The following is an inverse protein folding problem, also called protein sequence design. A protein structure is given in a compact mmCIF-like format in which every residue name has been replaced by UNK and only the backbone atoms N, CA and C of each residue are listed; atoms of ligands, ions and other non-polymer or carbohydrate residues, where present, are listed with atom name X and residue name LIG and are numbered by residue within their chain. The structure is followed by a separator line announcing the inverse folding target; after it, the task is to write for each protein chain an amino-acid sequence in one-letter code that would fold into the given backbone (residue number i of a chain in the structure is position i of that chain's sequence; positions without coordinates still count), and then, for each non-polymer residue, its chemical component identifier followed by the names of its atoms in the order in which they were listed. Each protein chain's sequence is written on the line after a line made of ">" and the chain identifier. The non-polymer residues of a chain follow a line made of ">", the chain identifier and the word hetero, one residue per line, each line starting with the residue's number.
data_IF_110442135405
#
_entry.id   IF_110442135405
#
_cell.length_a   1.000
_cell.length_b   1.000
_cell.length_c   1.000
_cell.angle_alpha   90.00
_cell.angle_beta   90.00
_cell.angle_gamma   90.00
#
_symmetry.space_group_name_H-M   'P 1'
#
loop_
_entity.id
_entity.type
_entity.pdbx_description
1 polymer ?
#
# COMPACT_ATOMS: atom_id res chain seq x y z
N UNK A 1 13.56 36.97 -41.62
CA UNK A 1 13.29 36.79 -40.04
C UNK A 1 11.94 36.61 -39.53
N UNK A 2 10.91 35.96 -40.17
CA UNK A 2 9.82 35.18 -39.36
C UNK A 2 9.63 33.82 -39.94
N UNK A 3 10.66 33.42 -40.59
CA UNK A 3 10.69 31.71 -40.85
C UNK A 3 11.62 31.32 -39.71
N UNK A 4 12.76 31.80 -39.26
CA UNK A 4 13.68 30.93 -38.44
C UNK A 4 13.10 31.54 -36.87
N UNK A 5 12.06 32.35 -36.90
CA UNK A 5 11.17 32.71 -35.50
C UNK A 5 10.62 30.98 -35.53
N UNK A 6 9.40 30.74 -36.18
CA UNK A 6 8.68 29.14 -36.35
C UNK A 6 9.67 28.33 -36.35
N UNK A 7 11.05 28.08 -37.03
CA UNK A 7 11.77 27.27 -37.06
C UNK A 7 12.15 26.62 -35.29
N UNK A 8 12.36 28.00 -34.75
CA UNK A 8 12.97 28.21 -33.25
C UNK A 8 11.67 27.92 -32.51
N UNK A 9 10.52 28.08 -32.76
CA UNK A 9 9.55 27.71 -32.35
C UNK A 9 8.83 26.29 -32.11
N UNK A 10 8.98 25.43 -33.15
CA UNK A 10 8.53 24.12 -33.37
C UNK A 10 9.58 23.68 -32.73
N UNK A 11 10.80 23.77 -32.58
CA UNK A 11 11.77 23.13 -32.46
C UNK A 11 11.97 23.05 -30.88
N UNK A 12 11.91 24.58 -29.83
CA UNK A 12 11.64 24.45 -28.56
C UNK A 12 10.37 23.79 -28.38
N UNK A 13 8.98 23.45 -28.70
CA UNK A 13 7.95 22.88 -29.11
C UNK A 13 7.87 21.29 -28.47
N UNK A 14 8.46 21.04 -29.48
CA UNK A 14 9.46 19.58 -29.86
C UNK A 14 10.06 19.06 -28.74
N UNK A 15 11.11 20.12 -28.44
CA UNK A 15 12.23 19.31 -27.23
C UNK A 15 11.19 19.61 -25.65
N UNK A 16 10.26 20.36 -25.58
CA UNK A 16 9.43 20.35 -24.67
C UNK A 16 8.50 19.05 -24.66
N UNK A 17 7.81 18.70 -25.47
CA UNK A 17 7.32 17.63 -25.68
C UNK A 17 7.81 16.09 -25.74
N UNK A 18 9.32 16.66 -26.06
CA UNK A 18 10.33 15.52 -25.86
C UNK A 18 11.09 15.38 -24.33
N UNK A 19 10.62 16.15 -24.12
CA UNK A 19 10.87 16.38 -22.21
C UNK A 19 10.57 14.92 -21.54
N UNK A 20 11.45 14.11 -21.01
CA UNK A 20 11.39 12.72 -20.28
C UNK A 20 10.05 13.44 -19.65
N UNK A 21 8.84 12.62 -19.36
CA UNK A 21 8.05 13.06 -18.48
C UNK A 21 8.76 12.45 -16.75
N UNK A 22 8.65 13.60 -15.88
CA UNK A 22 9.69 13.39 -14.52
C UNK A 22 9.23 12.04 -13.92
N UNK A 23 10.06 11.71 -13.91
CA UNK A 23 9.70 9.82 -13.09
C UNK A 23 9.16 10.46 -11.96
N UNK A 24 8.37 10.14 -11.66
CA UNK A 24 7.52 9.95 -10.31
C UNK A 24 8.68 9.45 -9.55
N UNK A 25 9.67 10.57 -8.73
CA UNK A 25 10.96 9.47 -7.94
C UNK A 25 10.39 8.53 -6.61
N UNK A 26 10.76 7.42 -7.31
CA UNK A 26 10.27 6.41 -6.00
C UNK A 26 10.71 6.74 -4.57
N UNK A 27 9.52 6.48 -3.90
CA UNK A 27 9.36 7.08 -2.55
C UNK A 27 10.55 6.27 -1.94
N UNK A 28 12.17 6.92 -1.35
CA UNK A 28 13.05 6.56 -1.04
C UNK A 28 12.66 6.19 0.83
N UNK A 29 13.36 5.59 1.88
CA UNK A 29 13.05 5.70 3.11
C UNK A 29 12.79 6.96 3.82
N UNK A 30 12.80 7.94 3.90
CA UNK A 30 11.98 9.01 4.40
C UNK A 30 10.98 9.59 3.44
N UNK A 31 10.84 9.16 2.21
CA UNK A 31 9.23 9.17 1.76
C UNK A 31 8.18 8.44 2.19
N UNK A 32 8.65 7.36 2.17
CA UNK A 32 7.64 6.17 3.10
C UNK A 32 7.32 7.13 4.89
N UNK A 33 8.06 7.33 5.25
CA UNK A 33 7.86 8.00 6.56
C UNK A 33 7.18 9.03 6.81
N UNK A 34 7.48 10.03 5.60
CA UNK A 34 6.89 11.33 5.93
C UNK A 34 5.34 10.63 5.41
N UNK A 35 5.27 9.98 4.62
CA UNK A 35 3.70 9.46 4.25
C UNK A 35 3.05 9.08 5.13
N UNK A 36 3.87 7.79 5.87
CA UNK A 36 3.06 7.47 6.88
C UNK A 36 3.01 8.29 8.37
N UNK A 37 3.81 9.59 8.67
CA UNK A 37 3.33 10.40 9.51
C UNK A 37 1.93 11.02 9.43
N UNK A 38 2.19 11.91 7.79
CA UNK A 38 0.86 12.27 7.21
C UNK A 38 -0.26 11.29 7.50
N UNK A 39 -0.11 10.04 7.03
CA UNK A 39 -1.91 9.59 7.11
C UNK A 39 -2.34 9.68 8.32
N UNK A 40 -0.66 9.05 9.57
CA UNK A 40 -1.63 8.70 10.71
C UNK A 40 -1.99 10.36 11.27
N UNK A 41 -1.26 11.27 11.04
CA UNK A 41 -1.83 13.03 11.59
C UNK A 41 -3.05 13.31 10.71
N UNK A 42 -3.72 12.71 9.93
CA UNK A 42 -4.68 12.73 9.17
C UNK A 42 -5.94 11.84 9.65
N UNK A 43 -5.42 10.57 10.77
CA UNK A 43 -6.62 9.70 11.03
C UNK A 43 -8.27 10.58 11.58
N UNK A 44 -9.04 10.03 11.18
CA UNK A 44 -10.50 11.03 11.55
C UNK A 44 -10.58 10.51 13.07
N UNK A 45 -11.55 11.35 13.76
CA UNK A 45 -11.69 11.08 15.11
C UNK A 45 -12.24 9.86 15.74
N UNK A 46 -12.83 9.29 14.99
CA UNK A 46 -13.34 7.19 15.37
C UNK A 46 -12.17 6.74 15.10
N UNK A 47 -11.04 7.09 14.76
CA UNK A 47 -10.36 5.66 15.22
C UNK A 47 -9.31 6.36 16.81
N UNK A 48 -9.12 5.03 17.41
CA UNK A 48 -8.93 5.24 18.63
C UNK A 48 -7.98 5.87 18.88
N UNK A 49 -8.05 6.91 20.41
CA UNK A 49 -7.35 7.94 20.08
C UNK A 49 -6.03 7.35 20.66
N UNK A 50 -5.49 6.67 21.10
CA UNK A 50 -4.43 5.73 21.56
C UNK A 50 -3.48 5.72 20.07
N UNK A 51 -3.91 5.37 19.08
CA UNK A 51 -3.04 5.51 17.51
C UNK A 51 -2.71 6.94 16.87
N UNK A 52 -3.58 7.93 17.70
CA UNK A 52 -3.19 9.60 17.19
C UNK A 52 -2.62 10.16 18.22
N UNK A 53 -1.62 9.59 19.34
CA UNK A 53 -0.94 10.14 20.08
C UNK A 53 0.36 10.32 19.04
N UNK A 54 1.21 11.35 19.28
CA UNK A 54 2.53 12.00 18.85
C UNK A 54 3.75 10.83 18.81
N UNK A 55 3.18 10.06 19.90
CA UNK A 55 4.43 8.61 20.11
C UNK A 55 3.78 7.59 18.96
N UNK A 56 2.38 7.62 18.99
CA UNK A 56 2.37 6.53 17.84
C UNK A 56 2.42 6.83 16.60
N UNK A 57 2.02 8.17 16.05
CA UNK A 57 2.56 8.89 14.69
C UNK A 57 3.64 8.47 14.56
N UNK A 58 4.76 9.16 15.27
CA UNK A 58 6.07 8.71 14.99
C UNK A 58 6.39 7.34 15.00
N UNK A 59 6.02 6.41 15.66
CA UNK A 59 6.29 4.79 16.04
C UNK A 59 5.44 4.32 14.22
N UNK A 60 4.09 4.82 13.60
CA UNK A 60 3.71 4.87 12.73
C UNK A 60 4.87 4.83 11.49
N UNK A 61 4.93 6.22 11.64
CA UNK A 61 6.12 7.00 10.75
C UNK A 61 7.28 5.94 10.22
N UNK A 62 7.81 5.74 11.11
CA UNK A 62 9.26 4.72 11.50
C UNK A 62 8.42 3.45 10.76
N UNK A 63 7.83 2.52 11.16
CA UNK A 63 7.23 1.41 10.88
C UNK A 63 6.88 1.11 8.86
N UNK A 64 6.39 2.25 8.67
CA UNK A 64 5.92 2.72 6.99
C UNK A 64 7.45 1.93 5.80
N UNK A 65 8.66 2.15 6.39
CA UNK A 65 9.13 1.64 5.70
C UNK A 65 10.37 0.35 5.60
N UNK A 66 9.41 -0.40 6.50
CA UNK A 66 10.21 -1.91 7.23
C UNK A 66 9.93 -2.60 6.15
N UNK A 67 9.03 -2.25 5.33
CA UNK A 67 8.89 -3.65 4.21
C UNK A 67 9.90 -3.65 3.12
N UNK A 68 10.28 -2.13 2.96
CA UNK A 68 12.38 -1.90 1.55
C UNK A 68 12.87 -2.29 2.76
N UNK A 69 12.84 -1.94 4.11
CA UNK A 69 13.99 -2.23 5.13
C UNK A 69 14.74 -4.23 4.89
N UNK A 70 13.39 -4.29 4.97
CA UNK A 70 13.46 -6.26 5.35
C UNK A 70 13.71 -6.30 3.49
N UNK A 71 14.22 -6.18 2.55
CA UNK A 71 14.40 -6.26 1.26
C UNK A 71 15.77 -7.04 1.65
N UNK A 72 16.38 -8.10 0.81
CA UNK A 72 17.57 -8.95 1.06
C UNK A 72 18.07 -9.35 2.22
N UNK A 73 16.95 -9.89 2.90
CA UNK A 73 17.11 -10.65 4.03
C UNK A 73 17.35 -12.03 3.32
N UNK A 74 16.54 -12.75 2.00
CA UNK A 74 17.22 -14.08 1.67
C UNK A 74 16.16 -14.32 0.67
N UNK A 75 16.52 -15.42 -0.20
CA UNK A 75 15.71 -15.37 -1.26
C UNK A 75 14.61 -15.71 -1.23
N UNK A 76 14.05 -16.39 -0.25
CA UNK A 76 12.94 -16.94 0.24
C UNK A 76 11.83 -15.89 0.43
N UNK A 77 12.31 -14.89 1.93
CA UNK A 77 11.95 -14.25 1.90
C UNK A 77 11.43 -12.62 1.02
N UNK A 78 12.55 -12.48 0.39
CA UNK A 78 12.26 -11.59 -0.93
C UNK A 78 11.27 -11.99 -1.86
N UNK A 79 11.34 -13.22 -2.46
CA UNK A 79 10.85 -14.16 -3.32
C UNK A 79 8.78 -13.85 -3.24
N UNK A 80 8.55 -14.11 -1.46
CA UNK A 80 7.47 -14.20 -1.15
C UNK A 80 6.88 -13.13 -0.98
N UNK A 81 8.02 -11.77 -0.89
CA UNK A 81 7.39 -10.57 -0.09
C UNK A 81 7.69 -9.57 -1.04
N UNK A 82 8.40 -9.13 -1.90
CA UNK A 82 8.75 -8.03 -3.12
C UNK A 82 7.83 -7.60 -3.48
N UNK A 83 7.05 -8.51 -4.42
CA UNK A 83 6.42 -8.51 -5.42
C UNK A 83 4.65 -8.13 -4.67
N UNK A 84 4.86 -7.90 -2.88
CA UNK A 84 3.95 -7.03 -2.47
C UNK A 84 3.68 -5.27 -2.89
N UNK A 85 5.23 -5.11 -3.69
CA UNK A 85 5.28 -3.80 -2.95
C UNK A 85 4.76 -2.78 -4.52
N UNK A 86 4.52 -3.57 -5.61
CA UNK A 86 4.68 -3.17 -6.66
C UNK A 86 3.08 -4.00 -7.60
N UNK A 87 2.71 -3.07 -8.85
CA UNK A 87 1.63 -3.28 -9.37
C UNK A 87 1.65 -3.31 -10.79
N UNK A 88 2.08 -4.01 -11.82
CA UNK A 88 2.80 -3.59 -13.19
C UNK A 88 1.56 -3.29 -14.55
N UNK A 89 1.25 -2.00 -14.53
CA UNK A 89 0.24 -2.03 -15.30
C UNK A 89 0.72 -1.43 -16.72
N UNK A 90 0.10 -2.09 -17.94
CA UNK A 90 0.51 -1.75 -19.12
C UNK A 90 -0.35 -0.14 -19.48
N UNK A 91 -0.16 0.18 -20.60
CA UNK A 91 -0.64 1.55 -21.42
C UNK A 91 -2.05 1.05 -21.69
N UNK A 92 -2.63 -0.32 -21.67
CA UNK A 92 -4.03 -0.89 -21.82
C UNK A 92 -4.76 -0.50 -20.30
N UNK A 93 -4.22 -0.35 -19.62
CA UNK A 93 -4.67 -0.56 -18.06
C UNK A 93 -4.68 -1.92 -17.14
N UNK A 94 -4.18 -2.91 -18.27
CA UNK A 94 -4.10 -4.52 -17.68
C UNK A 94 -2.81 -4.49 -16.74
N UNK A 95 -2.97 -5.51 -15.90
CA UNK A 95 -1.79 -6.21 -14.95
C UNK A 95 -1.17 -6.97 -15.79
N UNK A 96 0.45 -6.55 -16.20
CA UNK A 96 1.26 -7.10 -17.02
C UNK A 96 0.67 -8.03 -18.33
N UNK A 97 -0.31 -7.54 -18.94
CA UNK A 97 -1.32 -7.77 -20.11
C UNK A 97 -2.24 -8.89 -19.49
N UNK A 98 -2.75 -9.21 -18.32
CA UNK A 98 -3.55 -9.91 -17.23
C UNK A 98 -4.73 -9.22 -17.19
N UNK A 99 -5.39 -9.54 -16.30
CA UNK A 99 -6.78 -8.82 -15.90
C UNK A 99 -6.74 -7.37 -15.69
N UNK A 100 -8.09 -6.24 -16.01
CA UNK A 100 -7.81 -5.04 -16.05
C UNK A 100 -7.90 -4.54 -14.56
N UNK A 101 -6.69 -3.76 -14.66
CA UNK A 101 -6.88 -3.29 -13.10
C UNK A 101 -7.64 -1.86 -12.71
N UNK A 102 -9.20 -2.09 -12.31
CA UNK A 102 -9.82 -1.74 -11.85
C UNK A 102 -10.83 -2.49 -10.67
N UNK A 103 -10.86 -1.57 -9.71
CA UNK A 103 -12.19 -2.11 -8.35
C UNK A 103 -13.04 -2.80 -8.81
N UNK A 104 -13.85 -2.92 -9.66
CA UNK A 104 -14.53 -3.33 -10.93
C UNK A 104 -14.58 -4.90 -11.43
N UNK A 105 -13.25 -4.73 -11.67
CA UNK A 105 -12.33 -5.82 -12.27
C UNK A 105 -11.69 -6.78 -11.68
N UNK A 106 -11.04 -6.12 -10.79
CA UNK A 106 -9.97 -7.08 -10.09
C UNK A 106 -10.54 -8.35 -9.85
N UNK A 107 -9.88 -9.48 -10.20
CA UNK A 107 -10.29 -10.56 -9.65
C UNK A 107 -10.60 -10.94 -7.63
N UNK A 108 -11.77 -11.44 -6.94
CA UNK A 108 -11.60 -11.19 -5.84
C UNK A 108 -10.60 -11.65 -4.82
N UNK A 109 -9.72 -12.35 -5.19
CA UNK A 109 -8.94 -13.73 -4.67
C UNK A 109 -7.39 -13.50 -5.72
N UNK A 110 -6.19 -13.38 -4.52
CA UNK A 110 -5.33 -13.71 -4.63
C UNK A 110 -5.38 -15.00 -5.88
N UNK A 111 -6.20 -16.36 -5.56
CA UNK A 111 -5.89 -17.06 -6.45
C UNK A 111 -6.76 -17.23 -7.75
N UNK A 112 -7.67 -16.10 -7.84
CA UNK A 112 -8.25 -16.52 -9.45
C UNK A 112 -7.13 -15.05 -9.96
N UNK A 113 -6.87 -14.48 -9.57
CA UNK A 113 -5.67 -12.94 -10.09
C UNK A 113 -4.48 -13.99 -10.49
N UNK A 114 -3.93 -15.06 -9.88
CA UNK A 114 -2.74 -16.34 -10.29
C UNK A 114 -3.28 -16.88 -11.90
N UNK A 115 -4.96 -17.23 -11.46
CA UNK A 115 -5.55 -17.75 -12.50
C UNK A 115 -4.94 -16.94 -13.79
N UNK A 116 -5.91 -15.83 -13.54
CA UNK A 116 -6.23 -14.72 -14.69
C UNK A 116 -4.54 -14.38 -15.32
N UNK A 117 -3.45 -14.60 -14.48
CA UNK A 117 -2.13 -14.05 -14.92
C UNK A 117 -1.36 -15.37 -15.51
N UNK A 118 -1.83 -16.38 -15.85
CA UNK A 118 -1.57 -17.72 -15.53
C UNK A 118 -1.90 -18.19 -17.36
N UNK A 119 -3.06 -17.65 -17.84
CA UNK A 119 -3.74 -17.57 -18.97
C UNK A 119 -3.09 -16.72 -20.23
N UNK A 120 -2.08 -15.58 -19.35
CA UNK A 120 -1.68 -15.30 -20.55
C UNK A 120 0.03 -15.23 -20.12
N UNK A 121 0.43 -16.55 -19.55
CA UNK A 121 1.92 -16.78 -19.68
C UNK A 121 2.65 -16.10 -18.30
N UNK A 122 1.85 -15.29 -17.37
CA UNK A 122 2.48 -14.82 -16.23
C UNK A 122 2.02 -15.04 -14.47
N UNK A 123 2.72 -14.69 -13.77
CA UNK A 123 2.36 -14.68 -12.50
C UNK A 123 2.81 -13.34 -11.34
N UNK A 124 2.28 -13.63 -10.65
CA UNK A 124 1.93 -12.61 -9.27
C UNK A 124 3.65 -11.74 -8.71
N UNK A 125 4.36 -12.55 -8.79
CA UNK A 125 5.68 -12.39 -8.97
C UNK A 125 6.24 -10.91 -10.07
N UNK A 126 6.19 -11.56 -10.96
CA UNK A 126 6.37 -10.40 -12.05
C UNK A 126 5.14 -8.99 -12.22
N UNK A 127 3.64 -9.08 -12.21
CA UNK A 127 2.76 -8.45 -12.35
C UNK A 127 2.85 -7.39 -11.00
N UNK A 128 3.23 -8.16 -9.78
CA UNK A 128 2.98 -7.34 -8.90
C UNK A 128 1.93 -8.20 -8.09
N UNK A 129 1.17 -7.45 -7.14
CA UNK A 129 0.50 -8.09 -6.15
C UNK A 129 0.06 -6.83 -4.74
N UNK A 130 0.35 -5.94 -5.19
CA UNK A 130 0.33 -4.52 -4.42
C UNK A 130 -1.05 -4.50 -3.68
N UNK A 131 -2.10 -4.53 -4.62
CA UNK A 131 -3.60 -4.17 -3.88
C UNK A 131 -4.14 -5.57 -3.36
N UNK A 132 -4.01 -6.47 -3.12
CA UNK A 132 -4.16 -7.37 -1.93
C UNK A 132 -3.66 -7.52 -1.30
N UNK A 133 -2.20 -7.25 -1.18
CA UNK A 133 -1.59 -6.73 -0.35
C UNK A 133 -1.94 -5.56 1.23
N UNK A 134 -2.73 -4.44 -0.07
CA UNK A 134 -3.02 -3.25 0.79
C UNK A 134 -4.41 -3.85 1.51
N UNK A 135 -5.04 -4.35 0.42
CA UNK A 135 -6.66 -4.99 0.79
C UNK A 135 -6.56 -5.55 1.96
N UNK A 136 -6.05 -6.90 1.97
CA UNK A 136 -5.82 -7.71 3.14
C UNK A 136 -5.23 -7.33 4.27
N UNK A 137 -4.44 -5.89 4.63
CA UNK A 137 -3.88 -5.12 5.57
C UNK A 137 -5.15 -4.23 6.17
N UNK A 138 -5.65 -4.04 5.37
CA UNK A 138 -6.90 -2.72 5.67
C UNK A 138 -7.52 -3.74 6.54
N UNK A 139 -7.88 -5.17 5.43
CA UNK A 139 -8.98 -6.06 6.47
C UNK A 139 -8.64 -6.62 7.58
N UNK A 140 -7.68 -6.96 7.77
CA UNK A 140 -7.01 -7.01 9.25
C UNK A 140 -7.03 -6.15 9.87
N UNK A 141 -6.43 -4.92 9.95
CA UNK A 141 -6.71 -3.82 10.76
C UNK A 141 -8.13 -3.51 11.38
N UNK A 142 -9.63 -3.77 10.47
CA UNK A 142 -10.39 -3.42 10.69
C UNK A 142 -11.30 -4.61 11.49
N UNK A 143 -10.68 -6.03 11.44
CA UNK A 143 -10.66 -7.19 12.22
C UNK A 143 -10.29 -7.10 14.05
N UNK A 144 -8.95 -6.55 13.89
CA UNK A 144 -8.49 -6.47 14.94
C UNK A 144 -8.42 -4.85 15.60
N UNK A 145 -9.12 -3.71 15.17
CA UNK A 145 -9.89 -3.05 15.74
C UNK A 145 -11.31 -3.14 16.08
N UNK A 146 -12.19 -4.62 15.81
CA UNK A 146 -13.13 -4.66 15.90
C UNK A 146 -13.08 -5.56 17.47
N UNK A 147 -12.35 -6.33 17.22
CA UNK A 147 -12.29 -7.18 18.31
C UNK A 147 -11.56 -6.11 19.60
N UNK A 148 -10.43 -5.24 19.38
CA UNK A 148 -10.20 -4.36 20.25
C UNK A 148 -11.44 -4.04 20.85
N UNK A 149 -12.59 -3.04 20.50
CA UNK A 149 -13.67 -2.88 21.15
C UNK A 149 -14.56 -3.29 21.82
N UNK A 150 -14.58 -5.20 21.30
CA UNK A 150 -15.29 -6.09 22.26
C UNK A 150 -14.48 -6.27 23.37
N UNK A 151 -13.83 -6.79 22.82
CA UNK A 151 -12.64 -6.70 24.51
C UNK A 151 -12.71 -5.88 25.30
N UNK A 152 -12.55 -3.75 24.98
CA UNK A 152 -12.48 -3.20 26.02
C UNK A 152 -14.10 -2.92 26.42
N UNK A 153 -15.38 -3.36 25.59
CA UNK A 153 -16.70 -3.27 25.96
C UNK A 153 -16.57 -4.94 27.16
N UNK A 154 -16.36 -5.96 26.79
CA UNK A 154 -16.16 -7.29 27.72
C UNK A 154 -15.62 -6.46 29.03
N UNK A 155 -14.79 -6.94 28.89
CA UNK A 155 -13.60 -6.14 30.42
C UNK A 155 -14.29 -4.87 31.23
N UNK A 156 -14.97 -4.08 30.37
CA UNK A 156 -15.59 -3.07 31.34
C UNK A 156 -16.51 -3.81 31.84
N UNK A 157 -17.67 -4.65 31.04
CA UNK A 157 -18.58 -5.54 31.77
C UNK A 157 -18.76 -6.60 32.98
N UNK A 158 -17.63 -7.05 32.42
CA UNK A 158 -17.35 -8.24 33.69
C UNK A 158 -17.28 -8.22 35.06
N UNK A 159 -18.23 -9.25 35.61
CA UNK A 159 -17.89 -9.18 37.07
C UNK A 159 -17.66 -10.64 37.63
N UNK A 160 -16.94 -10.98 36.74
CA UNK A 160 -16.70 -12.29 37.21
C UNK A 160 -15.10 -12.04 37.14
N UNK A 161 -14.03 -11.91 38.00
CA UNK A 161 -12.72 -11.44 38.51
C UNK A 161 -11.56 -12.28 37.56
N UNK A 162 -11.96 -13.56 37.21
CA UNK A 162 -11.11 -14.22 36.26
C UNK A 162 -11.26 -13.88 34.70
N UNK A 163 -12.69 -13.84 34.53
CA UNK A 163 -13.12 -13.43 33.11
C UNK A 163 -12.03 -11.66 32.98
N UNK A 164 -12.56 -10.91 33.21
CA UNK A 164 -12.63 -9.41 33.44
C UNK A 164 -10.75 -9.48 33.38
N UNK A 165 -10.06 -10.41 34.03
CA UNK A 165 -8.50 -10.26 34.43
C UNK A 165 -7.88 -10.78 32.74
N UNK A 166 -8.83 -12.14 32.18
CA UNK A 166 -8.52 -12.32 31.07
C UNK A 166 -8.48 -10.93 29.55
N UNK A 167 -9.41 -10.25 29.70
CA UNK A 167 -9.52 -9.76 29.06
C UNK A 167 -8.95 -8.81 29.28
N UNK A 168 -8.25 -7.83 30.19
CA UNK A 168 -7.44 -7.23 30.57
C UNK A 168 -6.35 -7.20 29.94
N UNK A 169 -5.75 -8.95 30.02
CA UNK A 169 -4.13 -9.31 29.50
C UNK A 169 -4.53 -9.59 27.74
N UNK A 170 -5.71 -9.60 27.44
CA UNK A 170 -5.66 -9.72 25.92
C UNK A 170 -5.96 -8.02 25.31
N UNK A 171 -5.89 -7.40 25.99
CA UNK A 171 -6.00 -5.60 25.13
C UNK A 171 -4.58 -5.44 25.17
#
# INVERSE_FOLDING_TARGET
>A
MSRLSSSLTVLALAAALAAPANSALAWGASGHRLIGVLGAQSLPLDVPAFVRTPAAIATIGEYARELDRSKGSGKIHDHDRDSAHFLDVDDEGRMFGGPMFTVATLPPTRADYETALRAVGMDSWKAGYLPYAMIDGYQQLVKDFTYWRILVAAEKSATDPVRKAYYAADL
#
